data_IF_728608120686
#
_entry.id   IF_728608120686
#
_cell.length_a   1.000
_cell.length_b   1.000
_cell.length_c   1.000
_cell.angle_alpha   90.00
_cell.angle_beta   90.00
_cell.angle_gamma   90.00
#
_symmetry.space_group_name_H-M   'P 1'
#
loop_
_entity.id
_entity.type
_entity.pdbx_description
1 polymer ?
#
# COMPACT_ATOMS: atom_id res chain seq x y z
N UNK A 1 14.19 61.40 27.22
CA UNK A 1 14.62 60.53 26.09
C UNK A 1 14.87 58.84 26.30
N UNK A 2 14.67 58.71 27.73
CA UNK A 2 14.70 57.08 27.94
C UNK A 2 13.37 56.74 28.15
N UNK A 3 11.67 57.18 28.15
CA UNK A 3 10.40 57.15 28.22
C UNK A 3 9.92 56.77 26.76
N UNK A 4 10.40 57.27 25.59
CA UNK A 4 9.90 57.25 24.47
C UNK A 4 10.60 55.77 24.10
N UNK A 5 11.62 55.49 24.00
CA UNK A 5 12.48 54.55 23.93
C UNK A 5 11.39 53.18 24.24
N UNK A 6 11.15 53.42 25.48
CA UNK A 6 10.48 52.03 26.37
C UNK A 6 8.93 51.80 25.84
N UNK A 7 8.01 52.53 24.73
CA UNK A 7 6.63 53.00 24.76
C UNK A 7 7.32 52.66 23.23
N UNK A 8 8.19 52.79 22.17
CA UNK A 8 8.30 52.09 20.75
C UNK A 8 8.28 50.56 20.70
N UNK A 9 9.77 50.42 21.50
CA UNK A 9 9.56 49.27 22.15
C UNK A 9 8.29 47.82 22.31
N UNK A 10 7.35 48.49 22.72
CA UNK A 10 6.20 47.71 23.44
C UNK A 10 5.30 48.00 22.09
N UNK A 11 5.29 48.66 21.31
CA UNK A 11 4.47 48.95 20.29
C UNK A 11 4.74 47.88 19.40
N UNK A 12 6.33 47.53 19.09
CA UNK A 12 7.43 47.11 17.92
C UNK A 12 6.70 45.49 18.95
N UNK A 13 6.77 45.26 19.77
CA UNK A 13 6.72 43.73 20.53
C UNK A 13 5.02 43.23 20.48
N UNK A 14 4.26 44.23 20.46
CA UNK A 14 2.84 43.69 20.49
C UNK A 14 2.52 43.76 18.82
N UNK A 15 3.23 44.34 18.08
CA UNK A 15 2.95 44.12 16.37
C UNK A 15 3.67 43.10 16.27
N UNK A 16 4.60 42.53 16.69
CA UNK A 16 5.48 40.75 16.36
C UNK A 16 4.39 39.50 16.97
N UNK A 17 3.48 40.16 17.88
CA UNK A 17 2.62 38.77 18.48
C UNK A 17 1.33 38.89 18.02
N UNK A 18 0.99 39.97 16.77
CA UNK A 18 -0.45 40.22 16.24
C UNK A 18 -0.14 39.68 14.51
N UNK A 19 0.71 39.43 14.23
CA UNK A 19 1.26 38.16 13.01
C UNK A 19 1.67 36.99 13.59
N UNK A 20 0.32 36.19 14.16
CA UNK A 20 -0.17 34.72 14.28
C UNK A 20 0.05 34.40 13.03
N UNK A 21 0.56 33.78 12.82
CA UNK A 21 0.81 32.59 11.40
C UNK A 21 0.20 31.61 11.92
N UNK A 22 -1.23 31.69 11.97
CA UNK A 22 -1.96 30.47 12.03
C UNK A 22 -1.17 29.68 11.02
N UNK A 23 -0.03 28.73 11.20
CA UNK A 23 0.18 27.74 10.84
C UNK A 23 -1.25 26.23 10.73
N UNK A 24 -2.20 26.59 9.61
CA UNK A 24 -3.58 25.98 9.37
C UNK A 24 -1.98 24.49 8.77
N UNK A 25 -1.88 23.28 9.95
CA UNK A 25 -1.72 22.49 9.72
C UNK A 25 -2.98 21.65 9.33
N UNK A 26 -2.68 21.28 7.90
CA UNK A 26 -3.85 20.83 7.24
C UNK A 26 -3.59 19.58 7.34
N UNK A 27 -4.31 18.87 8.38
CA UNK A 27 -4.14 17.58 8.35
C UNK A 27 -4.37 16.30 7.42
N UNK A 28 -3.76 16.18 6.76
CA UNK A 28 -4.70 15.16 5.60
C UNK A 28 -4.98 14.40 5.93
N UNK A 29 -6.20 14.34 6.37
CA UNK A 29 -7.38 13.19 6.82
C UNK A 29 -7.89 12.35 5.61
N UNK A 30 -7.20 12.09 4.74
CA UNK A 30 -7.38 11.24 2.98
C UNK A 30 -7.41 9.77 3.94
N UNK A 31 -8.32 9.10 3.30
CA UNK A 31 -8.35 7.43 4.05
C UNK A 31 -7.35 6.68 3.32
N UNK A 32 -6.86 7.40 2.03
CA UNK A 32 -5.74 6.58 1.81
C UNK A 32 -4.28 6.67 1.86
N UNK A 33 -4.14 7.85 3.06
CA UNK A 33 -2.96 8.19 4.02
C UNK A 33 -2.56 6.78 5.26
N UNK A 34 -3.53 6.69 5.76
CA UNK A 34 -4.01 5.55 6.59
C UNK A 34 -3.00 4.34 5.83
N UNK A 35 -2.82 4.41 4.88
CA UNK A 35 -2.47 2.76 3.99
C UNK A 35 -0.73 3.07 3.80
N UNK A 36 -0.62 4.53 3.28
CA UNK A 36 0.27 4.50 2.93
C UNK A 36 1.84 4.07 3.62
N UNK A 37 2.13 3.91 3.02
CA UNK A 37 4.09 2.87 3.42
C UNK A 37 4.62 2.06 2.48
N UNK A 38 5.95 1.11 2.97
CA UNK A 38 6.36 0.16 3.05
C UNK A 38 5.95 -0.95 4.04
N UNK A 39 5.67 -2.15 3.68
CA UNK A 39 5.52 -3.02 4.80
C UNK A 39 5.76 -4.55 4.56
N UNK A 40 7.03 -4.98 5.25
CA UNK A 40 7.72 -6.33 5.25
C UNK A 40 6.63 -7.25 5.39
N UNK A 41 6.57 -7.69 4.51
CA UNK A 41 5.30 -9.13 4.26
C UNK A 41 5.69 -10.41 4.56
N UNK A 42 4.74 -11.17 5.20
CA UNK A 42 5.38 -12.90 5.40
C UNK A 42 4.46 -13.05 4.43
N UNK A 43 5.15 -14.17 3.63
CA UNK A 43 3.68 -14.65 2.69
C UNK A 43 3.91 -16.04 2.46
N UNK A 44 2.77 -16.82 2.61
CA UNK A 44 2.15 -18.00 2.91
C UNK A 44 1.67 -18.64 1.23
N UNK A 45 2.09 -19.26 0.24
CA UNK A 45 1.28 -19.22 -1.04
C UNK A 45 1.17 -20.89 -0.78
N UNK A 46 -0.11 -21.37 -1.11
CA UNK A 46 -0.45 -22.57 -1.06
C UNK A 46 -1.64 -22.84 -2.27
N UNK A 47 -1.45 -23.78 -3.07
CA UNK A 47 -2.06 -24.38 -4.10
C UNK A 47 -1.90 -25.31 -4.91
N UNK A 48 -1.49 -25.41 -6.35
CA UNK A 48 -1.15 -26.33 -7.41
C UNK A 48 -0.31 -25.52 -8.72
N UNK A 49 0.74 -26.14 -8.69
CA UNK A 49 1.09 -26.05 -10.37
C UNK A 49 1.39 -27.20 -11.28
N UNK A 50 0.47 -27.69 -11.71
CA UNK A 50 -0.14 -28.79 -12.91
C UNK A 50 -0.50 -29.60 -11.84
N UNK A 51 0.03 -30.93 -11.06
CA UNK A 51 -0.08 -32.12 -10.33
C UNK A 51 0.67 -31.95 -9.20
N UNK A 52 1.07 -30.59 -9.22
CA UNK A 52 1.87 -30.21 -7.99
C UNK A 52 1.56 -29.74 -6.88
N UNK A 53 1.94 -29.72 -5.88
CA UNK A 53 1.67 -29.16 -4.23
C UNK A 53 2.96 -27.89 -3.89
N UNK A 54 1.85 -26.73 -4.52
CA UNK A 54 2.61 -25.79 -3.85
C UNK A 54 2.23 -25.48 -2.00
N UNK A 55 3.29 -25.47 -1.25
CA UNK A 55 3.23 -25.19 0.21
C UNK A 55 4.58 -24.23 0.14
N UNK A 56 4.65 -23.04 0.03
CA UNK A 56 6.11 -22.44 -0.09
C UNK A 56 5.68 -20.94 0.79
N UNK A 57 6.85 -20.48 1.84
CA UNK A 57 6.74 -19.13 2.58
C UNK A 57 8.14 -18.34 2.06
N UNK A 58 7.97 -17.02 2.27
CA UNK A 58 9.00 -16.12 1.71
C UNK A 58 8.24 -15.02 2.29
N UNK A 59 9.21 -13.86 2.42
CA UNK A 59 9.21 -12.47 2.44
C UNK A 59 8.73 -12.02 1.25
N UNK A 60 7.92 -10.49 1.03
CA UNK A 60 7.86 -10.03 0.07
C UNK A 60 7.68 -8.67 0.60
N UNK A 61 8.02 -7.45 -0.27
CA UNK A 61 7.58 -5.83 -0.19
C UNK A 61 6.27 -5.55 -0.62
N UNK A 62 5.72 -4.72 -0.05
CA UNK A 62 3.93 -4.59 -0.55
C UNK A 62 4.29 -2.66 -0.19
N UNK A 63 4.47 -1.58 -1.38
CA UNK A 63 4.64 -0.39 -1.04
C UNK A 63 3.75 0.18 -1.74
N UNK A 64 3.04 1.14 -0.63
CA UNK A 64 1.45 1.57 -1.10
C UNK A 64 1.60 3.30 -1.17
N UNK A 65 1.40 4.22 -2.10
CA UNK A 65 1.36 5.44 -2.21
C UNK A 65 -0.18 5.66 -2.52
N UNK A 66 -0.59 6.84 -1.69
CA UNK A 66 -1.83 7.50 -1.92
C UNK A 66 -1.14 7.96 -3.34
N UNK A 67 -2.56 7.75 -4.07
CA UNK A 67 -2.68 8.79 -5.35
C UNK A 67 -3.68 9.74 -5.38
N UNK A 68 -4.58 9.54 -4.38
CA UNK A 68 -5.81 11.01 -4.46
C UNK A 68 -6.05 10.94 -3.02
N UNK A 69 -7.62 11.08 -3.03
CA UNK A 69 -8.23 11.23 -1.51
C UNK A 69 -8.55 9.85 -0.89
N UNK A 70 -9.13 8.93 -1.51
CA UNK A 70 -9.07 7.12 -1.52
C UNK A 70 -8.52 6.41 -2.00
N UNK A 71 -7.67 7.08 -3.28
CA UNK A 71 -6.86 5.84 -4.06
C UNK A 71 -5.54 5.72 -3.92
N UNK A 72 -5.12 4.40 -3.94
CA UNK A 72 -3.78 4.28 -3.72
C UNK A 72 -3.20 3.52 -5.32
N UNK A 73 -2.09 3.60 -5.52
CA UNK A 73 -1.22 2.72 -6.50
C UNK A 73 -0.47 1.64 -5.10
N UNK A 74 -0.49 0.29 -5.59
CA UNK A 74 0.41 -0.65 -5.20
C UNK A 74 1.71 -1.12 -5.75
N UNK A 75 2.85 -1.24 -5.22
CA UNK A 75 4.06 -1.59 -6.14
C UNK A 75 4.65 -2.28 -5.02
N UNK A 76 5.89 -3.19 -5.46
CA UNK A 76 7.03 -4.56 -5.33
C UNK A 76 6.00 -5.79 -5.50
N UNK A 77 5.36 -6.61 -4.54
CA UNK A 77 4.92 -7.74 -5.15
C UNK A 77 3.82 -7.74 -6.01
N UNK A 78 3.26 -6.64 -5.92
CA UNK A 78 2.09 -6.65 -7.08
C UNK A 78 2.05 -5.31 -7.40
N UNK A 79 1.59 -5.02 -8.74
CA UNK A 79 1.67 -3.74 -9.24
C UNK A 79 0.19 -3.22 -9.36
N UNK A 80 -0.45 -2.48 -9.01
CA UNK A 80 -2.30 -2.53 -8.84
C UNK A 80 -2.50 -0.89 -8.24
N UNK A 81 -4.21 -0.74 -8.72
CA UNK A 81 -4.46 -0.01 -8.39
C UNK A 81 -5.50 -0.01 -7.23
N UNK A 82 -5.86 0.49 -6.40
CA UNK A 82 -7.29 0.57 -5.57
C UNK A 82 -7.77 1.79 -4.79
N UNK A 83 -8.89 1.28 -4.11
CA UNK A 83 -9.58 2.59 -3.22
C UNK A 83 -10.00 1.92 -1.72
N UNK A 84 -9.32 2.73 -1.18
CA UNK A 84 -9.91 2.51 0.37
C UNK A 84 -11.17 2.81 0.98
N UNK A 85 -11.61 1.76 1.93
CA UNK A 85 -13.26 1.61 2.28
C UNK A 85 -13.18 1.84 3.67
N UNK A 86 -12.92 2.67 4.73
CA UNK A 86 -12.63 2.38 5.72
C UNK A 86 -10.92 1.67 6.03
N UNK A 87 -11.23 0.60 6.69
CA UNK A 87 -9.62 -0.53 7.12
C UNK A 87 -9.19 -1.04 5.77
N UNK A 88 -10.31 -1.47 4.91
CA UNK A 88 -10.27 -2.28 3.79
C UNK A 88 -9.40 -1.35 2.42
N UNK A 89 -8.63 -2.01 2.33
CA UNK A 89 -8.42 -1.96 0.53
C UNK A 89 -8.52 -2.49 -0.09
N UNK A 90 -9.32 -2.20 -1.42
CA UNK A 90 -9.72 -2.86 -2.67
C UNK A 90 -9.55 -3.02 -3.89
N UNK A 91 -8.55 -4.01 -4.23
CA UNK A 91 -7.66 -3.29 -5.59
C UNK A 91 -8.01 -4.22 -6.66
N UNK A 92 -7.45 -3.49 -7.58
CA UNK A 92 -8.21 -4.45 -9.37
C UNK A 92 -7.60 -5.57 -9.34
N UNK A 93 -8.08 -6.39 -9.58
CA UNK A 93 -7.17 -7.58 -10.34
C UNK A 93 -6.26 -7.21 -11.41
N UNK A 94 -5.34 -8.19 -11.74
CA UNK A 94 -4.11 -8.35 -12.40
C UNK A 94 -4.25 -9.17 -13.36
N UNK A 95 -4.05 -8.65 -14.68
CA UNK A 95 -4.05 -10.31 -15.86
C UNK A 95 -2.63 -9.83 -16.69
N UNK A 96 -2.00 -10.80 -16.43
CA UNK A 96 -0.72 -10.36 -17.31
C UNK A 96 -0.33 -11.71 -18.10
N UNK A 97 -0.20 -11.27 -19.52
CA UNK A 97 -0.20 -12.25 -20.57
C UNK A 97 1.48 -11.62 -21.33
N UNK A 98 2.11 -12.87 -21.20
CA UNK A 98 3.28 -12.61 -22.17
C UNK A 98 3.68 -14.08 -22.44
N UNK A 99 5.00 -14.83 -23.13
CA UNK A 99 5.72 -15.73 -24.06
C UNK A 99 5.79 -16.72 -22.47
N UNK A 100 5.31 -16.33 -21.68
CA UNK A 100 5.50 -17.39 -20.47
C UNK A 100 4.21 -17.92 -19.93
N UNK A 101 3.33 -17.42 -20.25
CA UNK A 101 1.71 -17.81 -20.41
C UNK A 101 0.63 -16.69 -19.86
N UNK A 102 -0.57 -16.79 -18.94
CA UNK A 102 -1.27 -16.21 -18.35
C UNK A 102 -1.41 -16.00 -16.91
N UNK A 103 -1.10 -14.97 -16.37
CA UNK A 103 -1.78 -15.42 -15.07
C UNK A 103 -2.24 -13.95 -14.23
N UNK A 104 -3.55 -14.39 -13.86
CA UNK A 104 -4.77 -13.77 -13.36
C UNK A 104 -4.46 -13.40 -11.56
N UNK A 105 -4.95 -12.36 -11.30
CA UNK A 105 -4.15 -11.95 -9.71
C UNK A 105 -5.51 -10.96 -9.15
N UNK A 106 -5.83 -12.09 -8.34
CA UNK A 106 -7.45 -11.35 -7.24
C UNK A 106 -6.96 -11.11 -6.18
N UNK A 107 -7.69 -10.00 -5.78
CA UNK A 107 -7.16 -9.74 -4.12
C UNK A 107 -8.51 -10.07 -3.47
N UNK A 108 -8.58 -10.73 -2.49
CA UNK A 108 -10.09 -10.91 -2.38
C UNK A 108 -10.37 -10.51 -1.04
N UNK A 109 -9.31 -10.05 0.12
CA UNK A 109 -9.18 -9.19 1.11
C UNK A 109 -8.35 -8.97 1.60
N UNK A 110 -7.97 -7.64 1.59
CA UNK A 110 -7.32 -6.97 1.88
C UNK A 110 -7.11 -5.77 3.23
N UNK A 111 -6.90 -5.41 4.36
CA UNK A 111 -7.07 -5.22 5.40
C UNK A 111 -6.09 -4.48 6.47
N UNK A 112 -6.45 -3.07 6.75
CA UNK A 112 -5.21 -2.35 7.88
C UNK A 112 -5.68 -2.68 9.10
N UNK A 113 -4.81 -2.91 10.34
CA UNK A 113 -5.30 -2.94 11.61
C UNK A 113 -4.38 -2.42 12.22
N UNK A 114 -4.25 -1.00 12.62
CA UNK A 114 -3.35 -0.31 13.34
C UNK A 114 -2.14 0.01 12.23
N UNK A 115 -0.87 -0.49 12.41
CA UNK A 115 0.06 -0.54 11.59
C UNK A 115 0.51 -2.06 10.62
N UNK A 116 -0.68 -3.31 10.87
CA UNK A 116 0.00 -4.27 10.55
C UNK A 116 -1.42 -4.66 9.22
N UNK A 117 -0.93 -4.43 7.79
CA UNK A 117 -1.41 -5.03 6.61
C UNK A 117 -2.07 -6.61 6.69
N UNK A 118 -3.03 -7.16 6.05
CA UNK A 118 -3.13 -8.59 5.94
C UNK A 118 -3.67 -8.90 4.47
N UNK A 119 -3.43 -9.52 3.63
CA UNK A 119 -4.13 -9.39 2.59
C UNK A 119 -4.44 -11.19 1.88
N UNK A 120 -5.37 -11.48 1.07
CA UNK A 120 -5.12 -12.79 0.63
C UNK A 120 -5.56 -12.42 -0.59
N UNK A 121 -5.19 -13.40 -1.76
CA UNK A 121 -4.51 -12.91 -2.82
C UNK A 121 -4.68 -14.70 -3.71
N UNK A 122 -5.65 -14.66 -4.56
CA UNK A 122 -5.75 -15.84 -5.92
C UNK A 122 -4.80 -15.17 -6.98
N UNK A 123 -4.16 -16.79 -7.12
CA UNK A 123 -3.40 -16.43 -8.35
C UNK A 123 -4.14 -17.72 -9.43
N UNK A 124 -4.15 -17.52 -10.30
CA UNK A 124 -4.55 -18.60 -11.40
C UNK A 124 -4.03 -18.11 -12.75
N UNK A 125 -3.63 -19.15 -13.75
CA UNK A 125 -3.57 -19.04 -15.54
C UNK A 125 -2.41 -20.39 -15.71
N UNK A 126 -2.36 -19.83 -16.46
CA UNK A 126 -0.94 -21.21 -17.56
C UNK A 126 -0.25 -21.07 -17.66
N UNK A 127 0.89 -21.49 -16.46
CA UNK A 127 2.67 -20.64 -16.82
C UNK A 127 3.54 -21.98 -17.61
N UNK A 128 4.02 -21.53 -18.13
CA UNK A 128 5.34 -22.35 -19.12
C UNK A 128 6.33 -22.98 -18.01
N UNK A 129 6.41 -24.23 -17.85
CA UNK A 129 7.11 -25.14 -17.17
C UNK A 129 8.42 -25.61 -17.87
N UNK A 130 9.49 -25.02 -17.25
CA UNK A 130 10.82 -25.57 -18.39
C UNK A 130 11.28 -26.84 -18.51
N UNK A 131 10.84 -27.45 -17.33
CA UNK A 131 11.20 -28.98 -16.65
C UNK A 131 10.27 -29.76 -17.58
N UNK A 132 8.80 -29.71 -18.40
CA UNK A 132 8.36 -30.40 -19.09
C UNK A 132 8.14 -29.72 -20.36
N UNK A 133 8.29 -28.93 -20.66
CA UNK A 133 8.39 -28.18 -21.75
C UNK A 133 6.78 -27.57 -22.56
N UNK A 134 6.06 -27.54 -21.42
CA UNK A 134 4.54 -27.35 -20.98
C UNK A 134 3.83 -26.17 -20.56
N UNK A 135 2.59 -25.93 -20.73
CA UNK A 135 1.99 -24.87 -20.12
C UNK A 135 1.15 -25.90 -18.91
N UNK A 136 1.37 -25.62 -17.77
CA UNK A 136 0.69 -25.88 -16.45
C UNK A 136 -0.01 -25.06 -15.66
N UNK A 137 -0.97 -25.21 -15.56
CA UNK A 137 -2.31 -24.50 -14.35
C UNK A 137 -1.84 -24.64 -13.28
N UNK A 138 -1.77 -22.95 -13.02
CA UNK A 138 -1.29 -22.35 -11.90
C UNK A 138 -2.82 -22.26 -11.10
N UNK A 139 -2.87 -22.21 -9.68
CA UNK A 139 -4.30 -21.92 -8.66
C UNK A 139 -3.53 -22.01 -7.53
N UNK A 140 -3.24 -20.94 -6.82
CA UNK A 140 -2.76 -20.25 -5.69
C UNK A 140 -3.25 -19.69 -4.59
N UNK A 141 -3.48 -19.66 -3.45
CA UNK A 141 -4.07 -18.62 -2.63
C UNK A 141 -2.53 -18.25 -1.73
N UNK A 142 -2.67 -17.09 -1.82
CA UNK A 142 -1.23 -16.11 -1.24
C UNK A 142 -2.14 -15.62 0.31
N UNK A 143 -1.36 -15.74 1.57
CA UNK A 143 -1.82 -15.25 3.00
C UNK A 143 -0.48 -14.33 2.77
N UNK A 144 -0.73 -12.93 2.80
CA UNK A 144 0.22 -12.12 3.32
C UNK A 144 0.27 -11.21 4.37
N UNK A 145 0.66 -11.28 5.55
CA UNK A 145 0.93 -10.52 6.48
C UNK A 145 1.97 -9.68 6.83
N UNK A 146 2.09 -8.15 7.39
CA UNK A 146 3.62 -7.75 7.62
C UNK A 146 2.72 -6.29 8.30
N UNK A 147 3.61 -5.73 8.68
CA UNK A 147 4.01 -3.94 9.62
C UNK A 147 4.80 -2.88 8.22
N UNK A 148 4.67 -1.80 8.40
CA UNK A 148 5.32 -0.93 8.19
C UNK A 148 5.97 -0.68 9.30
#
# INVERSE_FOLDING_TARGET
MKKIFTKVFAILFAALTLSGCSIIIRTDDSPARAFEGTYAMSVHETGTWGQSRVDDRYQAVVIIEKTGYDLVEVSGAFETFGRVDGNRLILEPVKSEDSHGTLTTSFVDCQLVGNQLSMHVRQSGNIFSIHTGTFLKLNTTLSLSGSR
#
